data_IF_962980766087
#
_entry.id   IF_962980766087
#
_cell.length_a   1.000
_cell.length_b   1.000
_cell.length_c   1.000
_cell.angle_alpha   90.00
_cell.angle_beta   90.00
_cell.angle_gamma   90.00
#
_symmetry.space_group_name_H-M   'P 1'
#
loop_
_entity.id
_entity.type
_entity.pdbx_description
1 polymer ?
#
# COMPACT_ATOMS: atom_id res chain seq x y z
N UNK A 1 27.30 35.46 25.12
CA UNK A 1 27.25 35.17 24.07
C UNK A 1 26.73 33.32 24.62
N UNK A 2 25.07 33.09 24.53
CA UNK A 2 24.85 31.48 24.92
C UNK A 2 24.29 30.97 23.49
N UNK A 3 25.38 30.17 23.19
CA UNK A 3 24.81 29.47 21.69
C UNK A 3 23.55 28.43 22.51
N UNK A 4 22.57 28.78 21.40
CA UNK A 4 21.60 27.51 21.64
C UNK A 4 21.74 26.70 20.48
N UNK A 5 21.95 25.49 21.31
CA UNK A 5 21.78 24.50 20.80
C UNK A 5 20.93 23.90 20.21
N UNK A 6 21.09 23.79 18.96
CA UNK A 6 20.01 23.11 17.90
C UNK A 6 19.77 21.76 18.09
N UNK A 7 18.67 21.97 18.95
CA UNK A 7 17.74 20.50 19.30
C UNK A 7 17.20 19.73 17.82
N UNK A 8 18.21 18.69 17.64
CA UNK A 8 17.35 18.02 16.80
C UNK A 8 16.18 17.52 17.14
N UNK A 9 15.09 17.50 15.92
CA UNK A 9 14.30 16.89 16.34
C UNK A 9 14.10 15.50 16.72
N UNK A 10 13.48 15.47 17.97
CA UNK A 10 13.93 13.98 18.66
C UNK A 10 12.14 13.35 17.33
N UNK A 11 12.25 11.76 17.03
CA UNK A 11 11.44 10.81 16.84
C UNK A 11 10.44 10.95 17.55
N UNK A 12 9.23 11.34 16.55
CA UNK A 12 7.93 11.26 17.52
C UNK A 12 7.48 9.46 18.04
N UNK A 13 7.61 9.67 19.45
CA UNK A 13 7.33 8.39 19.39
C UNK A 13 5.96 7.94 19.37
N UNK A 14 5.97 6.79 18.72
CA UNK A 14 4.91 5.86 18.07
C UNK A 14 4.86 4.52 18.38
N UNK A 15 4.23 4.62 19.39
CA UNK A 15 4.02 2.92 19.81
C UNK A 15 2.94 2.66 18.37
N UNK A 16 3.12 1.62 17.92
CA UNK A 16 2.07 1.40 16.63
C UNK A 16 2.70 -0.34 16.09
N UNK A 17 1.43 -1.19 15.95
CA UNK A 17 1.83 -2.47 15.40
C UNK A 17 1.84 -2.55 13.83
N UNK A 18 2.85 -3.19 13.29
CA UNK A 18 3.09 -3.34 11.84
C UNK A 18 3.16 -4.58 11.29
N UNK A 19 2.82 -4.85 10.28
CA UNK A 19 2.69 -5.93 9.05
C UNK A 19 4.11 -5.70 8.34
N UNK A 20 4.64 -6.13 8.56
CA UNK A 20 6.21 -6.40 8.07
C UNK A 20 5.74 -7.57 6.74
N UNK A 21 6.43 -6.95 5.48
CA UNK A 21 5.65 -7.78 4.44
C UNK A 21 6.72 -7.52 3.14
N UNK A 22 7.03 -8.61 2.38
CA UNK A 22 8.06 -8.60 1.29
C UNK A 22 7.80 -8.35 -0.08
N UNK A 23 8.46 -7.85 -1.27
CA UNK A 23 7.84 -7.06 -2.19
C UNK A 23 9.23 -7.86 -2.98
N UNK A 24 9.64 -8.29 -3.82
CA UNK A 24 10.81 -8.14 -4.72
C UNK A 24 12.01 -8.33 -3.77
N UNK A 25 12.04 -8.97 -2.78
CA UNK A 25 13.16 -9.46 -1.77
C UNK A 25 13.17 -8.06 -1.20
N UNK A 26 12.62 -7.01 -1.11
CA UNK A 26 12.63 -5.73 0.18
C UNK A 26 11.86 -5.52 0.76
N UNK A 27 11.84 -5.82 2.15
CA UNK A 27 11.34 -5.63 3.58
C UNK A 27 10.42 -4.12 3.78
N UNK A 28 8.99 -4.09 3.74
CA UNK A 28 7.99 -3.06 3.83
C UNK A 28 7.01 -3.53 5.00
N UNK A 29 6.67 -2.17 5.93
CA UNK A 29 5.90 -2.15 6.77
C UNK A 29 4.78 -1.63 6.54
N UNK A 30 3.30 -2.31 7.24
CA UNK A 30 1.90 -1.35 7.03
C UNK A 30 1.51 -1.32 8.69
N UNK A 31 0.86 -0.42 8.79
CA UNK A 31 0.21 -0.17 9.89
C UNK A 31 -0.88 -1.50 9.92
N UNK A 32 -0.44 -1.94 11.04
CA UNK A 32 -1.53 -3.22 11.26
C UNK A 32 -3.13 -3.15 11.31
N UNK A 33 -3.37 -1.54 11.56
CA UNK A 33 -4.56 -1.44 11.67
C UNK A 33 -5.51 -1.25 10.42
N UNK A 34 -4.64 -0.89 9.50
CA UNK A 34 -4.96 -0.32 7.90
C UNK A 34 -4.97 -1.61 7.85
N UNK A 35 -5.17 -2.77 7.80
CA UNK A 35 -5.28 -3.67 7.16
C UNK A 35 -6.80 -4.58 7.83
N UNK A 36 -7.28 -5.22 6.85
CA UNK A 36 -8.83 -5.77 7.38
C UNK A 36 -8.77 -7.60 7.40
N UNK A 37 -7.48 -7.72 6.18
CA UNK A 37 -7.38 -9.35 6.09
C UNK A 37 -6.18 -9.15 4.96
N UNK A 38 -5.55 -10.12 5.61
CA UNK A 38 -4.82 -11.33 4.78
C UNK A 38 -5.18 -12.44 4.36
N UNK A 39 -5.00 -12.65 3.00
CA UNK A 39 -5.36 -13.61 2.15
C UNK A 39 -4.46 -14.35 0.95
N UNK A 40 -4.52 -15.20 0.34
CA UNK A 40 -4.50 -15.61 -0.68
C UNK A 40 -5.06 -15.14 -1.94
N UNK A 41 -4.01 -15.77 -3.36
CA UNK A 41 -4.56 -15.01 -4.20
C UNK A 41 -6.30 -15.50 -5.07
N UNK A 42 -6.63 -16.59 -4.50
CA UNK A 42 -8.19 -17.50 -4.51
C UNK A 42 -8.84 -15.99 -4.66
N UNK A 43 -9.94 -16.37 -6.11
CA UNK A 43 -10.78 -15.12 -6.37
C UNK A 43 -10.84 -14.31 -6.87
N UNK A 44 -9.65 -13.71 -6.99
CA UNK A 44 -8.78 -12.80 -7.94
C UNK A 44 -9.23 -13.02 -9.29
N UNK A 45 -9.84 -11.88 -10.03
CA UNK A 45 -10.69 -11.89 -11.02
C UNK A 45 -9.63 -10.47 -11.53
N UNK A 46 -8.93 -11.34 -12.99
CA UNK A 46 -8.30 -9.89 -13.93
C UNK A 46 -8.83 -8.54 -14.22
N UNK A 47 -8.42 -7.60 -14.07
CA UNK A 47 -8.94 -6.21 -14.46
C UNK A 47 -9.01 -6.04 -15.88
N UNK A 48 -9.97 -5.65 -16.37
CA UNK A 48 -10.58 -5.60 -18.19
C UNK A 48 -11.30 -4.25 -18.40
N UNK A 49 -11.38 -3.65 -17.87
CA UNK A 49 -12.03 -2.25 -17.79
C UNK A 49 -11.13 -0.81 -19.35
N UNK A 50 -11.15 -1.88 -20.04
CA UNK A 50 -10.95 -1.16 -21.07
C UNK A 50 -9.75 -0.13 -21.17
N UNK A 51 -9.90 0.51 -21.76
CA UNK A 51 -9.12 1.90 -21.82
C UNK A 51 -8.66 2.09 -20.30
N UNK A 52 -9.34 2.73 -19.23
CA UNK A 52 -9.16 2.61 -18.01
C UNK A 52 -7.54 1.81 -17.31
N UNK A 53 -8.11 0.47 -17.53
CA UNK A 53 -6.59 -0.47 -17.58
C UNK A 53 -4.99 0.01 -17.76
N UNK A 54 -5.40 0.94 -18.72
CA UNK A 54 -3.86 1.59 -19.47
C UNK A 54 -3.85 2.71 -18.92
N UNK A 55 -4.26 3.68 -18.08
CA UNK A 55 -3.76 4.40 -17.19
C UNK A 55 -3.43 4.11 -15.97
N UNK A 56 -3.61 3.23 -15.10
CA UNK A 56 -3.44 2.70 -13.78
C UNK A 56 -2.87 1.17 -14.23
N UNK A 57 -1.14 1.39 -14.33
CA UNK A 57 -0.80 0.11 -14.95
C UNK A 57 -0.48 -0.88 -13.69
N UNK A 58 -0.42 -0.21 -12.70
CA UNK A 58 -0.21 -1.01 -11.06
C UNK A 58 -1.68 -1.88 -10.84
N UNK A 59 -2.83 -1.48 -11.57
CA UNK A 59 -4.10 -2.24 -10.86
C UNK A 59 -3.91 -3.46 -12.33
N UNK A 60 -3.84 -4.96 -11.31
CA UNK A 60 -3.88 -5.66 -12.25
C UNK A 60 -5.35 -6.62 -12.01
N UNK A 61 -6.22 -6.96 -10.78
CA UNK A 61 -7.38 -7.90 -10.18
C UNK A 61 -8.63 -6.83 -9.66
N UNK A 62 -9.43 -7.67 -10.04
CA UNK A 62 -10.79 -7.27 -8.83
C UNK A 62 -10.99 -8.39 -7.78
N UNK A 63 -11.32 -8.05 -6.61
CA UNK A 63 -11.76 -9.27 -6.30
C UNK A 63 -13.07 -8.28 -4.71
N UNK A 64 -14.30 -9.92 -5.28
CA UNK A 64 -15.42 -9.33 -4.35
C UNK A 64 -15.32 -9.84 -3.21
N UNK A 65 -16.00 -9.24 -2.20
CA UNK A 65 -15.73 -9.49 -0.71
C UNK A 65 -16.92 -9.06 -0.20
N UNK A 66 -17.92 -9.91 0.04
CA UNK A 66 -19.13 -9.57 1.02
C UNK A 66 -20.02 -8.82 0.53
N UNK A 67 -20.07 -8.34 -0.87
CA UNK A 67 -21.05 -7.23 -1.84
C UNK A 67 -20.31 -6.08 -2.39
N UNK A 68 -18.73 -6.18 -1.70
CA UNK A 68 -17.61 -4.97 -2.16
C UNK A 68 -16.97 -5.31 -2.99
N UNK A 69 -16.14 -4.88 -4.28
CA UNK A 69 -15.27 -4.83 -4.66
C UNK A 69 -14.30 -4.43 -4.51
N UNK A 70 -13.23 -4.73 -4.31
CA UNK A 70 -11.87 -4.48 -4.22
C UNK A 70 -10.94 -4.46 -5.36
N UNK A 71 -10.04 -3.32 -5.40
CA UNK A 71 -9.54 -3.01 -6.58
C UNK A 71 -7.81 -3.36 -6.22
N UNK A 72 -7.18 -4.44 -7.04
CA UNK A 72 -5.87 -5.01 -6.51
C UNK A 72 -4.53 -4.08 -6.79
N UNK A 73 -4.29 -3.99 -6.27
CA UNK A 73 -2.78 -3.20 -7.03
C UNK A 73 -1.58 -3.80 -7.09
N UNK A 74 -0.48 -4.32 -7.95
CA UNK A 74 0.92 -4.76 -7.99
C UNK A 74 1.64 -3.93 -7.03
N UNK A 75 1.89 -4.27 -5.92
CA UNK A 75 2.96 -3.68 -4.86
C UNK A 75 4.29 -3.35 -5.16
N UNK A 76 4.64 -4.16 -6.27
CA UNK A 76 6.25 -3.93 -6.94
C UNK A 76 5.88 -2.71 -8.39
N UNK A 77 4.72 -2.82 -8.97
CA UNK A 77 4.48 -1.96 -10.02
C UNK A 77 4.25 -0.12 -9.08
N UNK A 78 3.95 -0.26 -7.91
CA UNK A 78 3.40 0.82 -7.13
C UNK A 78 4.61 1.43 -6.44
N UNK A 79 5.71 0.44 -6.33
CA UNK A 79 6.95 1.05 -5.82
C UNK A 79 7.68 0.91 -6.74
N UNK A 80 7.79 0.59 -7.96
CA UNK A 80 8.80 1.05 -8.95
C UNK A 80 10.00 -0.18 -8.92
N UNK A 81 9.46 -1.45 -8.01
CA UNK A 81 10.10 -2.61 -7.41
C UNK A 81 10.22 -3.18 -9.04
N UNK A 82 11.42 -4.18 -9.10
CA UNK A 82 11.74 -5.21 -10.30
C UNK A 82 9.97 -6.69 -9.90
N UNK A 83 10.05 -7.24 -10.93
CA UNK A 83 8.63 -7.63 -11.12
C UNK A 83 9.04 -9.10 -9.92
N UNK A 84 7.96 -9.22 -9.22
CA UNK A 84 7.63 -9.98 -7.96
C UNK A 84 6.76 -11.59 -8.04
N UNK A 85 7.01 -12.11 -7.48
CA UNK A 85 5.98 -14.09 -7.30
C UNK A 85 5.09 -13.41 -6.35
N UNK A 86 4.00 -12.21 -6.37
CA UNK A 86 2.91 -12.31 -5.47
C UNK A 86 2.26 -13.28 -4.86
N UNK A 87 2.39 -13.41 -3.31
CA UNK A 87 1.47 -15.18 -2.93
C UNK A 87 -0.45 -14.46 -2.26
N UNK A 88 0.22 -13.52 -1.84
CA UNK A 88 -0.72 -12.87 -0.50
C UNK A 88 -1.50 -11.87 -1.44
N UNK A 89 -2.57 -11.20 -0.84
CA UNK A 89 -3.57 -9.84 -0.36
C UNK A 89 -3.48 -9.57 0.70
N UNK A 90 -2.94 -8.02 0.11
CA UNK A 90 -3.23 -7.43 1.77
C UNK A 90 -4.76 -6.44 1.70
N UNK A 91 -6.09 -6.98 2.02
CA UNK A 91 -7.10 -6.31 1.66
C UNK A 91 -7.09 -5.11 3.01
N UNK A 92 -7.21 -3.43 2.79
CA UNK A 92 -7.11 -2.81 3.15
C UNK A 92 -8.80 -2.66 4.21
N UNK A 93 -8.27 -1.89 5.05
CA UNK A 93 -9.46 -1.17 5.52
C UNK A 93 -9.83 -0.06 5.12
N UNK A 94 -10.97 0.05 5.22
CA UNK A 94 -12.34 1.77 5.00
C UNK A 94 -12.02 2.43 3.73
N UNK A 95 -10.77 1.45 2.81
CA UNK A 95 -10.92 1.76 1.32
C UNK A 95 -10.96 0.36 0.21
N UNK A 96 -11.72 0.81 -0.92
CA UNK A 96 -12.05 -0.48 -1.69
C UNK A 96 -10.50 -0.97 -2.49
N UNK A 97 -9.69 -1.33 -1.76
CA UNK A 97 -8.05 -1.57 -2.44
C UNK A 97 -7.60 -2.94 -1.58
N UNK A 98 -7.27 -3.43 -2.52
CA UNK A 98 -6.11 -4.87 -1.98
C UNK A 98 -4.90 -4.47 -2.79
N UNK A 99 -3.76 -5.04 -2.26
CA UNK A 99 -2.14 -5.42 -1.94
C UNK A 99 -1.85 -6.50 -2.55
N UNK A 100 -1.16 -6.63 -3.77
CA UNK A 100 -0.47 -7.91 -3.93
C UNK A 100 0.96 -7.60 -3.30
N UNK A 101 0.89 -8.62 -2.31
CA UNK A 101 2.71 -9.03 -2.04
C UNK A 101 2.80 -10.36 -2.03
N UNK A 102 4.49 -10.62 -2.05
CA UNK A 102 5.58 -11.49 -1.75
C UNK A 102 4.42 -12.45 -0.75
N UNK A 103 5.25 -11.81 0.18
CA UNK A 103 4.81 -12.72 1.29
C UNK A 103 4.63 -11.41 2.48
N UNK A 104 4.10 -12.09 3.90
CA UNK A 104 3.97 -11.50 4.95
C UNK A 104 4.17 -12.23 6.17
N UNK A 105 5.25 -11.05 6.75
CA UNK A 105 5.67 -11.36 8.44
C UNK A 105 4.90 -11.20 9.21
N UNK A 106 4.80 -11.64 10.96
CA UNK A 106 3.85 -11.88 12.05
C UNK A 106 4.13 -9.89 12.30
N UNK A 107 3.19 -9.84 13.17
CA UNK A 107 2.81 -8.60 13.57
C UNK A 107 3.96 -7.75 14.35
N UNK A 108 4.50 -6.96 14.42
CA UNK A 108 5.47 -6.43 15.28
C UNK A 108 5.50 -4.74 15.93
N UNK A 109 6.02 -4.63 16.56
CA UNK A 109 5.85 -3.42 17.59
C UNK A 109 6.81 -2.67 17.09
N UNK A 110 6.70 -1.20 16.52
CA UNK A 110 8.19 -0.69 16.49
C UNK A 110 7.48 1.09 17.36
N UNK A 111 8.35 1.29 17.68
CA UNK A 111 8.95 2.29 19.08
C UNK A 111 8.66 4.08 18.11
N UNK A 112 9.21 4.12 17.04
CA UNK A 112 9.25 5.26 16.65
C UNK A 112 9.63 5.22 15.10
N UNK A 113 8.80 5.83 14.40
CA UNK A 113 8.76 6.58 13.33
C UNK A 113 9.83 7.79 12.79
N UNK A 114 10.46 7.17 11.77
CA UNK A 114 11.92 8.57 12.04
C UNK A 114 11.56 9.48 10.52
N UNK A 115 11.09 10.27 10.30
CA UNK A 115 11.23 10.76 8.86
C UNK A 115 11.94 10.69 7.87
N UNK A 116 11.29 10.77 6.46
CA UNK A 116 11.93 9.71 5.42
C UNK A 116 13.17 11.33 4.99
N UNK A 117 14.63 10.20 4.54
CA UNK A 117 16.00 10.78 3.88
C UNK A 117 15.69 11.83 2.42
N UNK A 118 16.46 13.09 2.82
CA UNK A 118 16.69 13.73 1.40
C UNK A 118 16.68 12.90 0.42
N UNK A 119 17.14 11.74 0.09
CA UNK A 119 17.23 10.60 -0.78
C UNK A 119 15.97 10.31 -1.22
N UNK A 120 14.98 10.46 -0.62
CA UNK A 120 13.10 10.05 -1.17
C UNK A 120 12.98 11.56 -1.64
N UNK A 121 12.25 11.32 -3.55
CA UNK A 121 11.87 12.10 -3.99
C UNK A 121 10.99 12.45 -4.64
N UNK A 122 10.30 13.42 -5.36
CA UNK A 122 8.95 13.70 -6.02
C UNK A 122 7.93 12.48 -5.05
N UNK A 123 7.40 11.43 -6.18
CA UNK A 123 6.30 10.44 -5.82
C UNK A 123 6.44 9.68 -4.43
N UNK A 124 7.85 9.34 -4.13
CA UNK A 124 8.23 8.05 -3.26
C UNK A 124 7.91 8.83 -1.99
N UNK A 125 7.89 10.49 -1.71
CA UNK A 125 7.80 10.51 -0.49
C UNK A 125 6.43 10.69 -0.23
N UNK A 126 5.44 10.34 -0.67
CA UNK A 126 3.86 10.09 -0.68
C UNK A 126 3.58 8.60 -0.63
N UNK A 127 4.23 7.57 -1.15
CA UNK A 127 4.67 6.35 -0.60
C UNK A 127 4.71 5.65 0.44
N UNK A 128 5.28 6.68 1.40
CA UNK A 128 5.77 6.41 2.73
C UNK A 128 5.51 7.43 3.84
N UNK A 129 5.28 6.95 4.55
CA UNK A 129 4.76 7.84 5.93
C UNK A 129 6.39 7.98 6.67
N UNK A 130 7.86 7.45 6.64
CA UNK A 130 8.91 7.28 7.22
C UNK A 130 9.14 6.11 7.54
N UNK A 131 10.60 6.05 8.34
CA UNK A 131 11.38 4.96 8.43
C UNK A 131 10.96 4.28 9.76
N UNK A 132 11.20 3.08 10.01
CA UNK A 132 11.16 2.15 11.33
C UNK A 132 12.76 1.32 11.42
N UNK A 133 12.69 0.84 12.30
CA UNK A 133 13.71 -0.09 12.92
C UNK A 133 13.41 -1.65 12.95
N UNK A 134 13.29 -2.50 12.11
CA UNK A 134 12.51 -4.12 12.94
C UNK A 134 13.45 -4.79 12.67
N UNK A 135 13.79 -5.70 13.81
CA UNK A 135 15.18 -6.33 14.16
C UNK A 135 16.32 -5.95 13.65
N UNK A 136 17.12 -4.50 14.20
CA UNK A 136 17.99 -3.99 13.40
C UNK A 136 17.96 -3.90 12.29
N UNK A 137 16.94 -3.46 11.45
CA UNK A 137 16.76 -3.28 10.08
C UNK A 137 16.17 -2.17 9.68
N UNK A 138 16.43 -0.94 8.86
CA UNK A 138 15.34 0.14 9.07
C UNK A 138 14.62 -0.31 7.61
N UNK A 139 13.47 -0.33 8.05
CA UNK A 139 12.40 -0.23 6.86
C UNK A 139 11.44 0.28 6.65
N UNK A 140 10.78 0.86 5.52
CA UNK A 140 9.87 1.55 5.14
C UNK A 140 8.50 1.09 5.34
N UNK A 141 8.25 2.32 6.19
CA UNK A 141 6.44 2.09 6.60
C UNK A 141 5.50 3.15 5.57
N UNK A 142 5.00 2.42 4.96
CA UNK A 142 4.28 2.90 3.54
C UNK A 142 2.99 3.25 4.37
N UNK A 143 2.65 4.36 3.22
CA UNK A 143 1.42 5.01 3.50
C UNK A 143 0.33 4.22 2.85
N UNK A 144 -0.77 3.79 3.57
CA UNK A 144 -1.83 2.44 2.72
C UNK A 144 -2.61 3.70 1.88
N UNK A 145 -2.34 5.03 2.06
CA UNK A 145 -3.72 5.29 1.47
C UNK A 145 -3.29 5.87 0.36
N UNK A 146 -1.73 5.69 -0.07
CA UNK A 146 -1.11 6.39 -1.50
C UNK A 146 -1.42 5.20 -2.71
N UNK A 147 -1.58 3.55 -2.29
CA UNK A 147 -1.54 2.57 -3.27
C UNK A 147 -2.57 3.02 -4.60
N UNK A 148 -4.06 3.68 -4.50
CA UNK A 148 -4.79 4.25 -5.41
C UNK A 148 -5.57 5.37 -4.55
N UNK A 149 -4.55 6.68 -5.02
CA UNK A 149 -5.24 7.83 -5.08
C UNK A 149 -6.63 8.21 -5.28
N UNK A 150 -7.59 9.27 -4.76
CA UNK A 150 -8.56 9.48 -5.21
C UNK A 150 -9.01 9.79 -6.40
N UNK A 151 -8.41 10.06 -7.37
CA UNK A 151 -8.73 10.52 -8.51
C UNK A 151 -9.10 9.09 -9.52
N UNK A 152 -7.51 8.39 -9.04
CA UNK A 152 -8.10 6.80 -9.42
C UNK A 152 -9.20 6.16 -9.28
N UNK A 153 -9.25 6.14 -7.91
CA UNK A 153 -10.36 5.68 -7.38
C UNK A 153 -12.07 6.04 -7.88
N UNK A 154 -11.91 7.53 -8.13
CA UNK A 154 -13.20 8.15 -8.89
C UNK A 154 -13.10 7.64 -9.86
N UNK A 155 -12.16 7.26 -10.81
CA UNK A 155 -12.23 6.94 -12.17
C UNK A 155 -12.59 5.48 -12.40
N UNK A 156 -11.73 4.77 -11.28
CA UNK A 156 -12.25 3.82 -11.38
C UNK A 156 -13.94 3.33 -10.68
N UNK A 157 -14.56 3.73 -9.73
CA UNK A 157 -15.99 3.73 -9.72
C UNK A 157 -16.89 4.25 -10.65
N UNK A 158 -16.61 4.99 -11.54
CA UNK A 158 -17.67 5.36 -12.77
C UNK A 158 -17.39 4.79 -13.69
N UNK A 159 -15.89 3.95 -14.05
CA UNK A 159 -15.58 2.83 -14.81
C UNK A 159 -16.47 1.37 -14.87
N UNK A 160 -17.01 1.35 -13.28
CA UNK A 160 -17.78 0.04 -12.65
C UNK A 160 -18.82 0.60 -13.01
N UNK A 161 -19.72 1.70 -12.49
CA UNK A 161 -21.30 2.42 -12.86
C UNK A 161 -21.20 2.08 -14.11
N UNK A 162 -20.67 2.59 -14.97
CA UNK A 162 -20.67 2.32 -16.53
C UNK A 162 -21.07 0.84 -17.04
N UNK A 163 -20.22 0.37 -16.25
CA UNK A 163 -20.59 -1.44 -16.99
C UNK A 163 -21.27 -1.96 -16.74
N UNK A 164 -22.18 -1.84 -15.30
CA UNK A 164 -23.34 -2.24 -14.39
C UNK A 164 -24.21 -1.39 -15.00
N UNK A 165 -24.48 -0.38 -15.95
CA UNK A 165 -25.44 0.34 -16.45
C UNK A 165 -25.75 -0.29 -17.69
N UNK A 166 -24.77 -0.60 -18.48
CA UNK A 166 -24.45 -1.25 -19.62
C UNK A 166 -25.18 -2.76 -19.73
N UNK A 167 -25.16 -3.36 -18.52
CA UNK A 167 -26.15 -4.88 -17.79
C UNK A 167 -27.38 -5.13 -17.82
N UNK A 168 -27.54 -3.64 -17.57
CA UNK A 168 -29.42 -3.30 -17.21
C UNK A 168 -30.22 -3.22 -18.41
N UNK A 169 -29.94 -3.60 -19.34
CA UNK A 169 -31.06 -3.65 -20.24
C UNK A 169 -31.83 -4.65 -20.22
#
# INVERSE_FOLDING_TARGET
>A
MRSRKQQRPQPRAAREDVIVFAVSGFKLAIAAGAVKEIRGMEGLHPFTLGGISAHIAKLKYTLERNGATYFVVDAAQHFQLPPSHPSRVLVLRNMPTGVLVDSTDRIMEISALHALPPAFVHEERGWYRGLAVVNGQVVPVVNHGAFLNRAELETLRAGLERVRGVVTV
#
